data_IF_771336285697
#
_entry.id   IF_771336285697
#
_cell.length_a   1.000
_cell.length_b   1.000
_cell.length_c   1.000
_cell.angle_alpha   90.00
_cell.angle_beta   90.00
_cell.angle_gamma   90.00
#
_symmetry.space_group_name_H-M   'P 1'
#
loop_
_entity.id
_entity.type
_entity.pdbx_description
1 polymer ?
#
# COMPACT_ATOMS: atom_id res chain seq x y z
N UNK A 1 -16.39 -6.43 2.01
CA UNK A 1 -17.22 -5.10 1.65
C UNK A 1 -17.68 -4.35 2.45
N UNK A 2 -18.07 -3.09 2.59
CA UNK A 2 -18.47 -2.46 3.95
C UNK A 2 -20.11 -2.64 3.47
N UNK A 3 -20.75 -2.44 4.48
CA UNK A 3 -22.34 -2.63 4.74
C UNK A 3 -23.19 -1.59 4.14
N UNK A 4 -22.64 -0.25 4.32
CA UNK A 4 -22.66 0.91 3.27
C UNK A 4 -21.43 1.76 2.65
N UNK A 5 -21.61 2.77 1.65
CA UNK A 5 -20.91 3.06 1.31
C UNK A 5 -21.18 4.88 1.85
N UNK A 6 -20.07 5.55 2.96
CA UNK A 6 -20.12 6.48 3.64
C UNK A 6 -20.65 7.90 2.44
N UNK A 7 -21.58 8.27 3.11
CA UNK A 7 -21.55 9.63 2.37
C UNK A 7 -20.42 10.52 2.69
N UNK A 8 -19.54 10.99 1.64
CA UNK A 8 -18.45 12.23 1.99
C UNK A 8 -18.95 13.76 1.38
N UNK A 9 -18.09 14.15 2.50
CA UNK A 9 -18.34 15.50 2.12
C UNK A 9 -17.48 16.39 0.60
N UNK A 10 -18.19 17.29 0.51
CA UNK A 10 -17.43 18.21 -0.48
C UNK A 10 -16.46 18.74 -0.14
N UNK A 11 -15.90 19.10 0.68
CA UNK A 11 -14.52 19.45 1.29
C UNK A 11 -13.80 18.68 1.45
N UNK A 12 -13.84 17.48 1.79
CA UNK A 12 -12.76 16.10 0.85
C UNK A 12 -11.80 16.48 -0.37
N UNK A 13 -12.60 17.21 -1.24
CA UNK A 13 -12.12 17.44 -2.56
C UNK A 13 -11.25 18.60 -2.67
N UNK A 14 -11.35 19.43 -0.92
CA UNK A 14 -10.34 20.68 -1.26
C UNK A 14 -9.09 20.36 -0.58
N UNK A 15 -9.10 19.10 -0.06
CA UNK A 15 -7.66 19.04 0.55
C UNK A 15 -6.00 18.42 -0.43
N UNK A 16 -5.49 19.39 -0.76
CA UNK A 16 -4.42 19.01 -1.04
C UNK A 16 -3.10 18.22 -0.76
N UNK A 17 -3.18 17.78 0.45
CA UNK A 17 -2.54 16.83 1.36
C UNK A 17 -3.11 15.79 1.18
N UNK A 18 -2.28 14.31 0.14
CA UNK A 18 -2.99 12.82 0.10
C UNK A 18 -2.57 12.09 1.52
N UNK A 19 -1.83 12.43 2.22
CA UNK A 19 -1.63 11.83 3.75
C UNK A 19 -3.27 12.34 4.42
N UNK A 20 -3.69 13.73 4.79
CA UNK A 20 -4.70 14.57 5.13
C UNK A 20 -6.32 14.06 4.95
N UNK A 21 -6.15 13.69 3.25
CA UNK A 21 -7.06 13.86 2.24
C UNK A 21 -7.33 11.88 2.50
N UNK A 22 -6.66 11.21 2.38
CA UNK A 22 -6.55 9.38 2.91
C UNK A 22 -6.87 9.42 3.89
N UNK A 23 -6.31 10.23 5.15
CA UNK A 23 -7.34 10.48 6.45
C UNK A 23 -8.64 10.39 7.04
N UNK A 24 -8.88 11.29 6.08
CA UNK A 24 -10.36 11.95 5.98
C UNK A 24 -11.43 11.12 5.25
N UNK A 25 -10.95 10.04 4.33
CA UNK A 25 -11.99 9.79 3.18
C UNK A 25 -12.22 7.89 4.42
N UNK A 26 -10.51 7.50 4.64
CA UNK A 26 -11.12 6.33 5.61
C UNK A 26 -11.51 6.48 7.09
N UNK A 27 -11.49 7.42 7.96
CA UNK A 27 -11.88 7.42 8.86
C UNK A 27 -13.44 7.22 8.98
N UNK A 28 -14.11 6.76 8.00
CA UNK A 28 -15.23 6.82 7.85
C UNK A 28 -15.72 5.10 8.19
N UNK A 29 -14.97 4.57 7.44
CA UNK A 29 -14.74 3.36 7.38
C UNK A 29 -13.91 2.59 8.75
N UNK A 30 -13.31 3.29 9.58
CA UNK A 30 -12.63 2.53 10.73
C UNK A 30 -13.53 3.32 11.82
N UNK A 31 -14.61 4.06 12.08
CA UNK A 31 -15.18 4.20 12.76
C UNK A 31 -15.78 3.33 13.53
N UNK A 32 -15.96 3.50 15.32
CA UNK A 32 -15.75 2.63 16.23
C UNK A 32 -15.00 1.18 15.82
N UNK A 33 -13.83 1.19 14.99
CA UNK A 33 -12.98 -0.01 14.88
C UNK A 33 -11.92 0.16 15.91
N UNK A 34 -11.34 -1.19 16.54
CA UNK A 34 -9.90 -0.88 16.63
C UNK A 34 -9.03 -0.03 16.88
N UNK A 35 -8.71 0.16 15.59
CA UNK A 35 -7.69 1.12 14.92
C UNK A 35 -8.16 1.90 14.52
N UNK A 36 -9.35 2.69 14.98
CA UNK A 36 -9.49 4.72 15.19
C UNK A 36 -8.80 5.04 15.27
N UNK A 37 -8.47 5.57 16.61
CA UNK A 37 -7.01 5.97 16.66
C UNK A 37 -5.56 5.80 16.07
N UNK A 38 -5.58 5.10 15.82
CA UNK A 38 -4.21 4.62 15.01
C UNK A 38 -4.11 4.89 13.41
N UNK A 39 -5.62 5.00 12.94
CA UNK A 39 -5.46 5.42 11.28
C UNK A 39 -4.58 6.54 10.73
N UNK A 40 -4.69 7.06 11.59
CA UNK A 40 -3.44 8.88 11.29
C UNK A 40 -1.89 8.00 10.93
N UNK A 41 -1.19 7.52 11.65
CA UNK A 41 -0.10 6.77 12.50
C UNK A 41 -0.10 5.91 10.77
N UNK A 42 -1.29 5.39 10.45
CA UNK A 42 -1.12 4.04 9.74
C UNK A 42 -1.06 4.82 8.28
N UNK A 43 -1.93 5.92 8.41
CA UNK A 43 -1.62 6.56 6.95
C UNK A 43 -0.68 7.18 6.71
N UNK A 44 0.24 8.18 7.50
CA UNK A 44 0.99 8.80 7.36
C UNK A 44 2.31 7.67 7.43
N UNK A 45 2.75 6.66 7.92
CA UNK A 45 3.71 5.12 7.62
C UNK A 45 3.20 4.94 6.52
N UNK A 46 1.88 5.13 5.75
CA UNK A 46 1.96 4.24 4.46
C UNK A 46 2.09 4.89 3.44
N UNK A 47 1.80 6.40 3.35
CA UNK A 47 1.80 6.75 1.75
C UNK A 47 2.84 8.17 2.43
N UNK A 48 3.75 7.65 2.59
CA UNK A 48 5.02 8.62 2.81
C UNK A 48 5.97 8.97 1.36
N UNK A 49 5.28 9.19 0.73
CA UNK A 49 5.69 9.36 -0.81
C UNK A 49 4.74 10.68 -1.78
N UNK A 50 5.11 10.90 -2.88
CA UNK A 50 4.62 11.70 -3.38
C UNK A 50 3.42 11.03 -4.25
N UNK A 51 2.09 11.67 -4.49
CA UNK A 51 1.45 11.71 -5.36
C UNK A 51 1.35 12.88 -6.41
N UNK A 52 1.41 12.63 -7.86
CA UNK A 52 1.73 13.88 -8.56
C UNK A 52 0.68 13.76 -10.05
N UNK A 53 0.26 14.87 -10.08
CA UNK A 53 -0.90 15.20 -11.11
C UNK A 53 -0.34 15.75 -12.05
N UNK A 54 -0.10 15.51 -13.51
CA UNK A 54 0.26 16.42 -14.36
C UNK A 54 -0.02 16.69 -15.39
N UNK A 55 -0.41 17.77 -15.97
CA UNK A 55 -1.25 18.27 -17.17
C UNK A 55 -0.50 18.24 -18.32
N UNK A 56 -1.22 17.95 -19.36
CA UNK A 56 -0.58 18.07 -20.49
C UNK A 56 -1.48 18.92 -21.84
N UNK A 57 -0.96 19.18 -22.96
CA UNK A 57 -1.62 19.46 -23.65
C UNK A 57 -1.02 19.50 -25.23
N UNK A 58 -1.77 18.81 -26.19
CA UNK A 58 -1.15 18.72 -27.57
C UNK A 58 -2.08 18.86 -28.56
N UNK A 59 -2.02 19.92 -29.55
CA UNK A 59 -2.65 20.65 -29.69
C UNK A 59 -4.26 21.71 -29.18
N UNK A 60 -5.50 20.76 -29.54
CA UNK A 60 -6.72 21.28 -28.57
C UNK A 60 -6.99 20.26 -27.85
N UNK A 61 -6.01 19.32 -27.62
CA UNK A 61 -6.25 17.81 -27.16
C UNK A 61 -5.79 18.28 -25.50
N UNK A 62 -6.64 18.64 -24.09
CA UNK A 62 -5.83 18.42 -22.64
C UNK A 62 -6.27 16.95 -22.06
N UNK A 63 -5.08 17.12 -21.44
CA UNK A 63 -5.00 15.64 -20.87
C UNK A 63 -4.32 15.47 -19.44
N UNK A 64 -4.42 14.93 -18.44
CA UNK A 64 -3.90 14.42 -17.30
C UNK A 64 -3.36 13.18 -17.27
N UNK A 65 -2.10 12.92 -16.61
CA UNK A 65 -1.92 11.44 -15.90
C UNK A 65 -1.57 11.60 -14.22
N UNK A 66 -1.84 10.75 -14.13
CA UNK A 66 -1.85 10.75 -12.56
C UNK A 66 -0.74 9.76 -11.93
N UNK A 67 0.25 10.03 -11.35
CA UNK A 67 1.60 9.80 -11.67
C UNK A 67 1.37 8.54 -9.83
N UNK A 68 1.12 7.34 -10.31
CA UNK A 68 1.09 6.27 -8.97
C UNK A 68 2.40 5.54 -8.79
N UNK A 69 3.80 6.14 -9.47
CA UNK A 69 4.58 5.40 -8.88
C UNK A 69 5.96 5.99 -8.34
N UNK A 70 5.69 6.34 -7.75
CA UNK A 70 6.82 7.35 -6.80
C UNK A 70 6.93 6.36 -5.79
N UNK A 71 6.35 5.62 -5.18
CA UNK A 71 6.47 4.63 -4.14
C UNK A 71 7.72 3.60 -4.41
N UNK A 72 8.47 3.36 -3.07
CA UNK A 72 9.71 2.07 -3.16
C UNK A 72 9.54 0.80 -4.68
N UNK A 73 8.72 0.96 -4.83
CA UNK A 73 8.64 -0.45 -6.50
C UNK A 73 8.27 0.12 -7.42
N UNK A 74 8.00 1.39 -7.62
CA UNK A 74 7.33 2.19 -8.97
C UNK A 74 6.51 1.73 -9.54
N UNK A 75 5.29 1.56 -8.59
CA UNK A 75 4.03 1.18 -8.92
C UNK A 75 3.16 0.84 -8.51
N UNK A 76 1.96 1.24 -8.75
CA UNK A 76 0.77 1.53 -7.96
C UNK A 76 0.34 1.11 -6.88
N UNK A 77 0.91 -0.55 -6.56
CA UNK A 77 0.55 -1.41 -5.94
C UNK A 77 1.14 -1.17 -4.65
N UNK A 78 2.11 -0.46 -4.74
CA UNK A 78 2.84 0.14 -3.22
C UNK A 78 1.59 1.01 -2.07
N UNK A 79 0.66 1.54 -2.65
CA UNK A 79 -0.17 2.64 -1.84
C UNK A 79 -1.28 1.14 -1.12
N UNK A 80 -1.41 0.11 -1.73
CA UNK A 80 -2.48 -0.83 -0.98
C UNK A 80 -1.45 -1.65 -0.19
N UNK A 81 -0.60 -2.20 -0.18
CA UNK A 81 0.66 -2.94 -0.02
C UNK A 81 1.51 -2.45 1.55
N UNK A 82 1.38 -0.79 1.57
CA UNK A 82 2.16 -0.40 2.44
C UNK A 82 0.78 0.41 3.35
N UNK A 83 -0.43 0.55 2.96
CA UNK A 83 -1.50 0.39 4.12
C UNK A 83 -1.83 -0.98 4.79
N UNK A 84 -2.06 -1.40 3.81
CA UNK A 84 -2.03 -3.11 4.52
C UNK A 84 -0.71 -3.26 5.63
N UNK A 85 0.15 -3.38 5.40
CA UNK A 85 1.61 -3.56 6.20
C UNK A 85 1.56 -3.06 7.07
N UNK A 86 0.96 -1.60 7.11
CA UNK A 86 0.63 -0.28 8.07
C UNK A 86 -0.45 -0.97 9.52
N UNK A 87 -1.24 -1.31 8.55
CA UNK A 87 -2.72 -1.47 9.17
C UNK A 87 -2.74 -3.04 10.05
N UNK A 88 -1.89 -3.94 9.46
CA UNK A 88 -1.71 -5.45 9.93
C UNK A 88 -0.43 -4.99 11.19
N UNK A 89 0.84 -3.89 10.95
CA UNK A 89 1.74 -3.81 11.99
C UNK A 89 0.90 -3.33 13.30
N UNK A 90 0.04 -2.59 13.06
CA UNK A 90 -0.77 -1.53 14.42
C UNK A 90 -1.44 -3.13 15.22
N UNK A 91 -2.28 -3.74 14.18
CA UNK A 91 -3.32 -5.15 14.92
C UNK A 91 -2.42 -5.92 15.78
N UNK A 92 -1.08 -6.12 15.01
CA UNK A 92 -0.16 -7.23 15.98
C UNK A 92 0.06 -6.26 17.12
N UNK A 93 0.30 -5.28 17.28
CA UNK A 93 0.81 -4.33 18.49
C UNK A 93 -0.33 -4.68 19.33
N UNK A 94 -1.25 -4.97 19.06
CA UNK A 94 -2.85 -4.45 20.12
C UNK A 94 -2.72 -6.14 20.76
N UNK A 95 -2.44 -7.12 20.03
CA UNK A 95 -2.58 -8.60 20.52
C UNK A 95 -1.79 -8.98 21.37
N UNK A 96 -0.91 -8.50 21.89
CA UNK A 96 0.12 -9.25 22.80
C UNK A 96 0.99 -11.12 22.29
N UNK A 97 0.30 -10.85 21.15
CA UNK A 97 0.71 -11.92 20.75
C UNK A 97 2.14 -12.35 20.10
N UNK A 98 3.13 -12.91 20.77
CA UNK A 98 4.83 -13.55 20.10
C UNK A 98 4.25 -14.32 18.78
N UNK A 99 2.99 -14.34 18.21
CA UNK A 99 2.78 -15.45 16.97
C UNK A 99 3.23 -14.22 15.98
N UNK A 100 4.04 -15.14 14.99
CA UNK A 100 4.89 -14.54 14.08
C UNK A 100 3.42 -14.81 12.89
N UNK A 101 3.19 -14.46 12.30
CA UNK A 101 2.14 -14.11 11.16
C UNK A 101 3.06 -14.32 9.41
N UNK A 102 2.65 -15.54 9.06
CA UNK A 102 2.55 -15.63 7.49
C UNK A 102 2.20 -15.08 6.55
N UNK A 103 2.75 -14.33 5.68
CA UNK A 103 2.34 -13.61 4.65
C UNK A 103 2.68 -14.25 2.83
N UNK A 104 1.97 -15.38 2.58
CA UNK A 104 1.81 -15.83 1.60
C UNK A 104 1.27 -15.09 -0.02
N UNK A 105 1.67 -15.00 -0.44
CA UNK A 105 1.47 -14.06 -1.91
C UNK A 105 1.71 -15.03 -3.33
N UNK A 106 0.99 -15.34 -4.06
CA UNK A 106 1.50 -15.64 -5.07
C UNK A 106 1.49 -14.86 -6.76
N UNK A 107 2.35 -14.53 -7.36
CA UNK A 107 2.42 -13.21 -8.52
C UNK A 107 2.71 -13.14 -9.72
N UNK A 108 2.57 -12.85 -10.40
CA UNK A 108 3.04 -12.74 -11.99
C UNK A 108 4.33 -11.61 -12.00
N UNK A 109 4.87 -10.54 -11.07
CA UNK A 109 5.59 -9.52 -10.77
C UNK A 109 5.23 -8.43 -9.82
N UNK A 110 4.88 -7.51 -10.22
CA UNK A 110 4.59 -5.89 -9.37
C UNK A 110 4.11 -6.10 -7.77
N UNK A 111 2.96 -7.18 -7.62
CA UNK A 111 2.42 -7.31 -6.32
C UNK A 111 3.02 -7.84 -5.61
N UNK A 112 4.01 -9.42 -5.55
CA UNK A 112 5.05 -9.32 -5.13
C UNK A 112 6.21 -8.20 -4.37
N UNK A 113 6.73 -7.63 -5.81
CA UNK A 113 7.59 -6.69 -5.32
C UNK A 113 7.10 -5.31 -4.21
N UNK A 114 5.88 -5.04 -4.27
CA UNK A 114 5.10 -4.40 -3.60
C UNK A 114 5.16 -4.92 -2.07
N UNK A 115 4.22 -5.91 -2.14
CA UNK A 115 4.24 -6.78 -0.81
C UNK A 115 5.36 -7.00 0.26
N UNK A 116 6.48 -7.51 -0.72
CA UNK A 116 8.38 -7.61 -0.05
C UNK A 116 8.44 -6.38 0.49
N UNK A 117 8.21 -5.48 -0.30
CA UNK A 117 9.04 -4.10 -0.07
C UNK A 117 8.12 -3.78 1.31
N UNK A 118 6.59 -3.42 1.38
CA UNK A 118 5.91 -3.16 2.70
C UNK A 118 5.80 -3.71 3.79
N UNK A 119 5.87 -4.90 3.76
CA UNK A 119 6.63 -6.01 4.73
C UNK A 119 7.97 -6.50 5.49
N UNK A 120 8.85 -5.29 4.64
CA UNK A 120 10.55 -5.69 4.79
C UNK A 120 10.73 -4.77 6.41
N UNK A 121 11.53 -6.11 7.07
CA UNK A 121 11.91 -5.20 8.10
C UNK A 121 10.87 -5.12 9.44
N UNK A 122 9.34 -5.83 8.95
CA UNK A 122 8.27 -5.72 9.96
C UNK A 122 8.25 -6.94 10.86
N UNK A 123 8.43 -6.26 12.08
CA UNK A 123 8.68 -7.47 13.11
C UNK A 123 7.64 -8.22 13.48
N UNK A 124 7.84 -9.63 13.56
CA UNK A 124 6.40 -10.35 13.75
C UNK A 124 5.65 -10.98 12.43
N UNK A 125 6.11 -10.41 11.29
CA UNK A 125 6.00 -10.75 10.44
C UNK A 125 7.13 -11.69 8.99
N UNK A 126 6.49 -12.73 8.46
CA UNK A 126 7.33 -13.76 7.85
C UNK A 126 6.87 -13.34 6.30
N UNK A 127 7.56 -12.69 5.23
CA UNK A 127 6.77 -12.70 3.88
C UNK A 127 7.52 -14.64 2.97
N UNK A 128 6.60 -14.90 2.21
CA UNK A 128 6.65 -15.79 1.07
C UNK A 128 6.45 -15.34 0.03
N UNK A 129 6.88 -15.43 -1.28
CA UNK A 129 6.46 -14.98 -2.36
C UNK A 129 6.84 -16.26 -3.53
N UNK A 130 5.82 -16.53 -4.32
CA UNK A 130 5.14 -17.63 -5.02
C UNK A 130 5.50 -17.12 -6.16
N UNK A 131 6.64 -17.37 -7.32
CA UNK A 131 6.41 -16.57 -8.72
C UNK A 131 6.97 -17.27 -9.40
N UNK A 132 6.14 -17.15 -11.10
CA UNK A 132 6.10 -18.65 -11.86
C UNK A 132 8.07 -18.57 -12.57
N UNK A 133 8.29 -19.07 -11.82
CA UNK A 133 9.71 -20.13 -13.07
C UNK A 133 9.87 -19.33 -14.40
N UNK A 134 10.96 -18.02 -14.96
CA UNK A 134 11.18 -18.17 -16.29
C UNK A 134 9.95 -17.09 -16.90
N UNK A 135 8.90 -16.94 -16.17
CA UNK A 135 7.60 -15.80 -16.55
C UNK A 135 7.68 -14.54 -15.97
N UNK A 136 9.05 -13.81 -14.87
CA UNK A 136 8.74 -13.02 -15.08
C UNK A 136 10.08 -12.21 -15.15
N UNK A 137 9.61 -11.25 -15.57
CA UNK A 137 11.17 -9.91 -16.28
C UNK A 137 11.88 -9.82 -15.09
N UNK A 138 13.28 -9.72 -15.24
CA UNK A 138 14.51 -9.78 -15.00
C UNK A 138 14.47 -8.36 -13.33
N UNK A 139 13.69 -7.36 -13.78
CA UNK A 139 13.43 -6.57 -12.79
C UNK A 139 12.92 -6.53 -12.24
N UNK A 140 11.74 -7.58 -12.49
CA UNK A 140 10.87 -7.53 -11.55
C UNK A 140 11.38 -8.76 -10.27
N UNK A 141 12.07 -9.92 -11.21
CA UNK A 141 12.60 -10.39 -10.22
C UNK A 141 13.86 -9.99 -9.28
N UNK A 142 14.46 -9.52 -10.26
CA UNK A 142 15.20 -8.59 -8.56
C UNK A 142 14.19 -8.18 -7.82
N UNK A 143 13.38 -7.16 -7.62
CA UNK A 143 12.69 -6.16 -6.97
C UNK A 143 11.64 -7.56 -6.40
N UNK A 144 11.80 -8.65 -6.76
CA UNK A 144 10.97 -9.94 -5.65
C UNK A 144 12.05 -10.62 -5.00
N UNK A 145 13.07 -10.31 -5.11
CA UNK A 145 14.77 -11.37 -4.59
C UNK A 145 14.95 -10.78 -3.56
N UNK A 146 15.53 -9.18 -4.16
CA UNK A 146 16.16 -8.57 -2.87
C UNK A 146 15.93 -7.74 -1.55
N UNK A 147 14.37 -8.22 -1.19
CA UNK A 147 14.12 -8.03 0.41
C UNK A 147 14.48 -8.58 1.28
N UNK A 148 14.81 -8.78 2.39
CA UNK A 148 15.30 -9.89 3.31
C UNK A 148 14.45 -10.99 4.07
N UNK A 149 13.45 -11.25 2.80
CA UNK A 149 12.82 -11.97 2.69
C UNK A 149 12.45 -13.67 1.89
N UNK A 150 12.03 -14.87 2.43
CA UNK A 150 12.14 -15.71 1.73
C UNK A 150 11.07 -16.30 0.52
N UNK A 151 12.11 -16.59 -0.60
CA UNK A 151 10.93 -16.94 -2.03
C UNK A 151 11.40 -18.26 -2.15
N UNK A 152 10.46 -18.41 -2.62
CA UNK A 152 10.21 -19.96 -3.57
C UNK A 152 9.84 -19.63 -5.54
N UNK A 153 10.70 -20.22 -6.16
CA UNK A 153 10.61 -20.43 -7.45
C UNK A 153 9.47 -21.54 -7.99
#
# INVERSE_FOLDING_TARGET
MPESIPKLNEELMTIDNYQEFSYQLLSHFFKDSSLEDDLKDIVNQAFNFPVVSKEYSEGEVEYSVLELFHGPTAGFKDFGARFLASTMSELAKNKNESSLTTILVATSGDTGGAVASAFNNKAGFKVVILFPKGRVSPRQKHQLTCWGIMWYQ
#
